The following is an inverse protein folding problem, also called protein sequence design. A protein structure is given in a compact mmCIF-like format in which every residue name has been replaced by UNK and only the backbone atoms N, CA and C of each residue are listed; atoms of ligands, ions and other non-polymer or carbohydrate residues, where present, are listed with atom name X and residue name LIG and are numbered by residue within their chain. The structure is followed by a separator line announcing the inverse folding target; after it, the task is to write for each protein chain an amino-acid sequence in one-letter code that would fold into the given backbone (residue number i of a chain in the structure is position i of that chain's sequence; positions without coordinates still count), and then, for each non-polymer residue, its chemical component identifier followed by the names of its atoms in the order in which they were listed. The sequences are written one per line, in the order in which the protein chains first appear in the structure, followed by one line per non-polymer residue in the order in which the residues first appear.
data_IF_793754363390
#
_entry.id   IF_793754363390
#
_cell.length_a   1.000
_cell.length_b   1.000
_cell.length_c   1.000
_cell.angle_alpha   90.00
_cell.angle_beta   90.00
_cell.angle_gamma   90.00
#
_symmetry.space_group_name_H-M   'P 1'
#
loop_
_entity.id
_entity.type
_entity.pdbx_description
1 polymer ?
#
# COMPACT_ATOMS: atom_id res chain seq x y z
N UNK A 1 6.12 -12.89 12.88
CA UNK A 1 5.50 -11.57 13.05
C UNK A 1 5.34 -11.56 14.55
N UNK A 2 4.81 -9.94 15.15
CA UNK A 2 4.54 -9.48 16.20
C UNK A 2 3.33 -8.49 15.93
N UNK A 3 2.58 -8.37 16.43
CA UNK A 3 1.27 -7.08 16.99
C UNK A 3 1.71 -5.69 16.85
N UNK A 4 2.72 -5.52 17.28
CA UNK A 4 3.58 -4.38 17.03
C UNK A 4 4.02 -3.74 15.84
N UNK A 5 4.39 -5.02 15.33
CA UNK A 5 4.98 -5.00 13.69
C UNK A 5 3.78 -4.85 12.95
N UNK A 6 2.45 -5.52 13.22
CA UNK A 6 1.50 -5.43 12.27
C UNK A 6 1.10 -4.58 12.19
N UNK A 7 0.59 -3.86 13.85
CA UNK A 7 -0.10 -2.52 14.11
C UNK A 7 0.98 -0.74 13.07
N UNK A 8 2.22 -1.39 12.90
CA UNK A 8 2.89 -0.19 12.03
C UNK A 8 2.38 -0.63 11.10
N UNK A 9 2.22 -1.47 10.55
CA UNK A 9 2.07 -1.61 8.90
C UNK A 9 0.73 -0.86 8.73
N UNK A 10 -0.23 -1.44 9.31
CA UNK A 10 -1.62 -1.06 9.27
C UNK A 10 -1.87 0.39 9.48
N UNK A 11 -1.23 1.42 10.69
CA UNK A 11 -1.61 2.60 11.29
C UNK A 11 -1.00 3.21 10.12
N UNK A 12 0.66 2.70 9.36
CA UNK A 12 1.35 4.00 8.57
C UNK A 12 0.64 3.68 7.14
N UNK A 13 0.10 2.57 6.95
CA UNK A 13 -0.95 2.43 5.39
C UNK A 13 -2.09 3.14 5.39
N UNK A 14 -3.30 3.45 6.97
CA UNK A 14 -3.87 4.28 6.79
C UNK A 14 -4.03 5.56 7.07
N UNK A 15 -2.51 6.22 7.68
CA UNK A 15 -2.04 7.76 7.48
C UNK A 15 -1.83 7.61 6.66
N UNK A 16 -1.22 7.33 5.64
CA UNK A 16 -0.97 7.44 4.08
C UNK A 16 -1.87 7.53 3.47
N UNK A 17 -2.68 6.75 3.49
CA UNK A 17 -4.29 6.77 2.88
C UNK A 17 -5.25 8.01 3.28
N UNK A 18 -5.13 7.94 4.82
CA UNK A 18 -5.95 9.38 5.04
C UNK A 18 -5.12 11.02 4.62
N UNK A 19 -4.31 10.86 4.53
CA UNK A 19 -3.18 11.80 3.51
C UNK A 19 -3.28 12.10 2.58
N UNK A 20 -3.91 11.16 1.64
CA UNK A 20 -4.25 11.56 0.54
C UNK A 20 -5.45 12.06 0.13
N UNK A 21 -6.41 11.24 0.83
CA UNK A 21 -7.66 11.39 0.90
C UNK A 21 -8.05 13.11 1.34
N UNK A 22 -7.82 13.38 2.23
CA UNK A 22 -7.93 14.86 2.76
C UNK A 22 -7.14 15.42 1.74
N UNK A 23 -6.13 14.91 0.43
CA UNK A 23 -5.74 16.39 -0.47
C UNK A 23 -4.22 16.83 -0.09
N UNK A 24 -3.49 16.03 0.97
CA UNK A 24 -2.37 16.80 2.13
C UNK A 24 -1.14 15.74 1.37
N UNK A 25 -1.24 14.96 0.51
CA UNK A 25 0.32 14.24 0.26
C UNK A 25 0.73 14.76 -1.21
N UNK A 26 2.04 15.50 -1.39
CA UNK A 26 2.44 16.54 -1.89
C UNK A 26 2.62 15.63 -3.64
N UNK A 27 2.52 15.74 -4.61
CA UNK A 27 2.35 14.85 -5.79
C UNK A 27 4.27 15.88 -6.77
N UNK A 28 4.86 15.20 -7.28
CA UNK A 28 6.32 15.67 -8.09
C UNK A 28 5.65 16.36 -8.78
N UNK A 29 5.06 16.10 -9.71
CA UNK A 29 3.77 16.87 -10.74
C UNK A 29 3.18 18.90 -10.45
N UNK A 30 3.12 18.73 -9.38
CA UNK A 30 3.02 19.96 -8.65
C UNK A 30 1.53 20.06 -7.50
N UNK A 31 2.01 20.80 -6.72
CA UNK A 31 0.43 20.63 -5.37
C UNK A 31 0.16 19.06 -4.73
N UNK A 32 -0.82 18.62 -4.65
CA UNK A 32 -0.86 17.98 -3.62
C UNK A 32 -2.17 16.39 -4.39
N UNK A 33 -1.39 15.61 -3.87
CA UNK A 33 -2.52 14.10 -4.97
C UNK A 33 -4.05 14.52 -4.37
N UNK A 34 -5.07 14.76 -5.45
CA UNK A 34 -6.43 15.17 -5.49
C UNK A 34 -7.27 14.36 -4.26
N UNK A 35 -7.92 15.13 -3.83
CA UNK A 35 -9.02 14.33 -2.66
C UNK A 35 -9.76 13.07 -2.92
N UNK A 36 -10.06 12.25 -2.35
CA UNK A 36 -10.45 10.99 -2.30
C UNK A 36 -11.71 10.97 -1.52
N UNK A 37 -12.98 10.51 -2.41
CA UNK A 37 -14.59 10.86 -2.14
C UNK A 37 -14.87 9.75 -0.98
N UNK A 38 -13.74 8.59 -1.14
CA UNK A 38 -14.45 6.94 -0.59
C UNK A 38 -13.19 6.83 -0.22
N UNK A 39 -12.07 6.84 -0.28
CA UNK A 39 -11.00 6.06 0.45
C UNK A 39 -11.36 4.93 1.42
N UNK A 40 -10.85 3.31 1.20
CA UNK A 40 -11.41 2.50 2.25
C UNK A 40 -10.58 2.53 3.31
N UNK A 41 -10.62 2.32 4.48
CA UNK A 41 -9.83 1.75 5.23
C UNK A 41 -9.19 0.61 5.63
N UNK A 42 -8.24 0.33 5.24
CA UNK A 42 -7.65 -0.64 5.56
C UNK A 42 -8.09 -1.63 7.24
N UNK A 43 -8.03 -2.99 6.95
CA UNK A 43 -7.85 -3.96 8.47
C UNK A 43 -6.68 -4.89 8.03
N UNK A 44 -6.18 -5.05 8.89
CA UNK A 44 -4.87 -6.50 9.04
C UNK A 44 -5.47 -7.71 9.16
N UNK A 45 -5.33 -8.95 8.10
CA UNK A 45 -6.03 -9.66 7.83
C UNK A 45 -4.81 -10.65 7.34
N UNK A 46 -5.00 -12.20 8.36
CA UNK A 46 -4.01 -13.16 8.56
C UNK A 46 -4.21 -13.76 7.77
N UNK A 47 -4.75 -14.10 6.70
CA UNK A 47 -4.85 -14.76 5.66
C UNK A 47 -3.96 -14.58 4.25
N UNK A 48 -4.15 -12.91 4.76
CA UNK A 48 -3.51 -12.06 3.28
C UNK A 48 -1.68 -12.52 4.29
N UNK A 49 -1.63 -12.23 5.54
CA UNK A 49 -0.30 -12.26 6.28
C UNK A 49 0.35 -13.50 5.85
N UNK A 50 -0.56 -14.47 6.09
CA UNK A 50 -0.21 -16.25 5.72
C UNK A 50 0.26 -16.21 4.06
N UNK A 51 -0.19 -15.44 3.09
CA UNK A 51 0.22 -15.69 1.72
C UNK A 51 1.59 -14.54 1.65
N UNK A 52 1.66 -13.41 2.05
CA UNK A 52 2.95 -12.99 2.20
C UNK A 52 3.73 -13.57 2.96
N UNK A 53 3.72 -14.34 3.89
CA UNK A 53 4.71 -15.24 4.30
C UNK A 53 5.44 -15.96 3.77
N UNK A 54 4.40 -16.93 3.13
CA UNK A 54 4.92 -18.14 2.22
C UNK A 54 5.91 -17.44 0.86
N UNK A 55 5.80 -16.29 0.68
CA UNK A 55 6.57 -15.58 -0.63
C UNK A 55 7.83 -15.39 0.47
N UNK A 56 7.44 -14.53 1.42
CA UNK A 56 9.02 -13.79 1.87
C UNK A 56 9.65 -14.87 2.46
N UNK A 57 9.54 -16.17 3.08
CA UNK A 57 10.32 -17.14 3.13
C UNK A 57 11.15 -17.99 2.05
N UNK A 58 10.85 -17.51 1.02
CA UNK A 58 11.69 -18.33 0.06
C UNK A 58 13.30 -17.65 -0.16
N UNK A 59 12.59 -16.18 0.46
CA UNK A 59 14.23 -15.42 0.38
C UNK A 59 14.86 -15.12 -1.14
N UNK A 60 13.64 -15.01 -2.14
CA UNK A 60 14.06 -14.48 -3.23
C UNK A 60 13.61 -13.43 -3.51
N UNK A 61 14.49 -12.14 -3.98
CA UNK A 61 14.46 -10.66 -4.32
C UNK A 61 13.55 -10.48 -5.28
N UNK A 62 12.66 -9.72 -5.52
CA UNK A 62 11.60 -9.50 -6.25
C UNK A 62 9.78 -10.39 -5.73
N UNK A 63 8.86 -10.16 -6.71
CA UNK A 63 7.45 -10.48 -6.61
C UNK A 63 7.55 -11.81 -6.71
N UNK A 64 6.23 -12.37 -6.12
CA UNK A 64 5.96 -13.76 -6.00
C UNK A 64 4.85 -14.63 -7.69
N UNK A 65 5.07 -15.20 -7.58
CA UNK A 65 4.30 -15.53 -8.86
C UNK A 65 2.71 -15.36 -8.36
N UNK A 66 1.85 -14.70 -10.06
CA UNK A 66 0.69 -14.15 -9.72
C UNK A 66 -0.31 -15.39 -9.21
N UNK A 67 0.02 -16.44 -9.13
CA UNK A 67 -0.60 -17.64 -9.24
C UNK A 67 -0.66 -18.26 -7.81
N UNK A 68 0.27 -17.54 -7.01
CA UNK A 68 0.82 -17.73 -5.49
C UNK A 68 -0.12 -17.03 -4.36
N UNK A 69 -0.68 -15.55 -5.38
CA UNK A 69 -1.36 -14.10 -4.91
C UNK A 69 -2.65 -14.27 -5.37
N UNK A 70 -3.47 -15.07 -5.79
CA UNK A 70 -4.47 -14.86 -6.58
C UNK A 70 -5.58 -13.71 -5.83
N UNK A 71 -5.68 -12.88 -7.12
CA UNK A 71 -6.96 -11.89 -6.35
C UNK A 71 -6.26 -10.55 -5.49
N UNK A 72 -4.71 -10.63 -4.92
CA UNK A 72 -3.80 -9.84 -4.46
C UNK A 72 -2.51 -9.24 -5.04
N UNK A 73 -2.60 -7.91 -4.71
CA UNK A 73 -1.41 -6.97 -4.78
C UNK A 73 -0.46 -7.66 -3.86
N UNK A 74 0.69 -6.47 -4.33
CA UNK A 74 2.27 -6.88 -3.42
C UNK A 74 3.25 -5.67 -3.67
N UNK A 75 3.95 -5.35 -2.44
CA UNK A 75 4.39 -4.22 -2.58
C UNK A 75 5.95 -5.48 -1.88
N UNK A 76 6.88 -5.39 -2.66
CA UNK A 76 8.38 -5.69 -1.58
C UNK A 76 9.18 -4.76 -1.61
N UNK A 77 10.28 -4.87 -0.65
CA UNK A 77 11.33 -3.81 -0.18
C UNK A 77 12.38 -4.58 0.61
N UNK A 78 13.57 -4.42 0.49
CA UNK A 78 14.37 -5.18 0.78
C UNK A 78 15.92 -3.94 1.18
N UNK A 79 16.57 -4.95 2.31
CA UNK A 79 18.02 -3.86 2.80
C UNK A 79 18.70 -4.91 2.99
N UNK A 80 20.55 -4.54 2.32
CA UNK A 80 21.31 -5.31 2.65
C UNK A 80 22.03 -5.31 4.05
N UNK A 81 21.20 -4.46 4.71
CA UNK A 81 21.21 -4.79 6.63
C UNK A 81 20.44 -5.84 7.18
N UNK A 82 21.44 -6.84 7.63
CA UNK A 82 20.99 -8.36 8.04
C UNK A 82 20.04 -8.22 8.98
N UNK A 83 19.03 -9.31 9.71
CA UNK A 83 18.74 -8.41 10.71
C UNK A 83 18.01 -7.48 11.21
N UNK A 84 17.92 -6.28 10.28
CA UNK A 84 17.17 -5.15 10.83
C UNK A 84 16.40 -5.32 11.52
N UNK A 85 15.56 -4.45 12.66
CA UNK A 85 14.52 -4.64 13.47
C UNK A 85 13.87 -4.60 12.70
N UNK A 86 12.61 -5.11 12.63
CA UNK A 86 11.30 -5.53 12.06
C UNK A 86 10.35 -4.08 12.26
N UNK A 87 10.47 -3.76 13.06
CA UNK A 87 9.46 -2.20 13.53
C UNK A 87 10.04 -1.24 12.49
N UNK A 88 10.76 -1.34 12.57
CA UNK A 88 12.21 -0.07 11.79
C UNK A 88 12.24 -0.41 10.29
N UNK A 89 11.86 -2.17 9.78
CA UNK A 89 12.01 -2.25 8.69
C UNK A 89 10.47 -1.83 7.90
N UNK A 90 9.47 -2.01 8.92
CA UNK A 90 8.11 -1.91 8.65
C UNK A 90 8.10 -0.71 8.14
N UNK A 91 8.51 -0.10 9.22
CA UNK A 91 8.25 2.14 9.24
C UNK A 91 8.53 2.17 7.80
N UNK A 92 9.94 2.07 7.40
CA UNK A 92 11.13 2.25 6.48
C UNK A 92 10.24 1.56 4.77
N UNK A 93 10.25 0.83 5.00
CA UNK A 93 9.31 0.13 3.46
C UNK A 93 8.01 0.99 3.46
N UNK A 94 7.08 0.84 4.46
CA UNK A 94 5.72 1.83 4.01
C UNK A 94 6.27 3.67 3.51
N UNK A 95 7.36 3.87 4.12
CA UNK A 95 7.45 5.50 3.56
C UNK A 95 8.38 5.24 2.36
N UNK A 96 9.21 3.95 1.91
CA UNK A 96 9.61 3.78 0.74
C UNK A 96 8.68 3.89 -0.30
N UNK A 97 7.84 3.03 -0.13
CA UNK A 97 6.59 2.89 -1.10
C UNK A 97 6.08 4.03 -1.17
N UNK A 98 5.41 4.58 -0.28
CA UNK A 98 4.45 5.88 -0.16
C UNK A 98 5.22 7.44 -1.52
N UNK A 99 6.65 7.30 -0.74
CA UNK A 99 6.93 8.37 -1.39
C UNK A 99 7.51 8.60 -2.93
N UNK A 100 7.40 7.04 -3.38
CA UNK A 100 7.28 7.40 -4.89
C UNK A 100 6.39 8.54 -5.68
N UNK A 101 5.38 8.97 -4.92
CA UNK A 101 4.30 10.19 -5.32
C UNK A 101 4.90 11.32 -5.56
N UNK A 102 5.74 11.70 -4.03
CA UNK A 102 6.58 13.27 -4.10
C UNK A 102 7.43 13.35 -5.08
N UNK A 103 8.33 11.65 -5.43
CA UNK A 103 9.54 11.69 -6.30
C UNK A 103 9.53 11.53 -7.52
N UNK A 104 8.41 10.86 -8.13
CA UNK A 104 7.95 10.51 -9.71
C UNK A 104 6.67 10.87 -9.87
N UNK A 105 5.95 11.31 -9.05
CA UNK A 105 4.34 11.48 -9.68
C UNK A 105 3.28 10.46 -9.89
N UNK A 106 1.76 11.02 -9.91
CA UNK A 106 1.01 10.59 -10.85
C UNK A 106 0.38 11.19 -11.61
N UNK A 107 -0.32 12.83 -11.19
CA UNK A 107 -0.76 14.01 -11.70
C UNK A 107 -2.78 13.20 -10.93
N UNK A 108 -3.01 14.97 -11.44
CA UNK A 108 -4.41 15.73 -11.30
C UNK A 108 -5.16 14.28 -11.40
N UNK A 109 -4.82 13.58 -13.10
CA UNK A 109 -6.28 12.94 -13.21
C UNK A 109 -6.32 11.59 -12.15
N UNK A 110 -5.56 10.83 -11.65
CA UNK A 110 -5.42 10.03 -10.81
C UNK A 110 -5.34 8.78 -11.32
N UNK A 111 -5.23 8.47 -12.91
CA UNK A 111 -4.97 7.04 -13.64
C UNK A 111 -3.77 6.92 -13.70
N UNK A 112 -3.76 5.35 -12.99
CA UNK A 112 -2.65 4.46 -13.35
C UNK A 112 -2.33 4.05 -14.86
N UNK A 113 -1.55 5.14 -15.50
CA UNK A 113 -1.28 4.94 -16.86
C UNK A 113 -0.34 4.03 -17.40
N UNK A 114 -0.37 2.78 -18.76
CA UNK A 114 0.48 2.41 -19.02
C UNK A 114 2.14 2.97 -19.25
N UNK A 115 1.95 4.42 -19.62
CA UNK A 115 3.00 5.27 -19.06
C UNK A 115 3.72 4.95 -17.72
N UNK A 116 3.09 5.72 -17.24
CA UNK A 116 3.13 6.01 -15.40
C UNK A 116 3.77 4.65 -14.89
N UNK A 117 3.28 3.43 -15.15
CA UNK A 117 3.49 2.33 -14.35
C UNK A 117 4.82 2.05 -14.95
N UNK A 118 5.12 2.02 -15.92
CA UNK A 118 6.14 1.28 -16.62
C UNK A 118 7.32 2.07 -17.14
N UNK A 119 7.33 3.44 -16.40
CA UNK A 119 8.72 4.26 -16.30
C UNK A 119 9.83 4.38 -16.14
N UNK A 120 11.19 4.21 -16.67
CA UNK A 120 12.20 3.92 -16.41
C UNK A 120 12.97 4.21 -14.98
N UNK A 121 12.71 3.28 -14.55
CA UNK A 121 13.76 3.90 -13.31
C UNK A 121 13.06 4.98 -12.18
N UNK A 122 11.48 4.93 -12.43
CA UNK A 122 10.37 5.79 -11.54
C UNK A 122 9.21 4.84 -11.31
N UNK A 123 9.39 4.33 -10.12
CA UNK A 123 8.66 2.88 -9.68
C UNK A 123 7.39 3.80 -9.12
N UNK A 124 6.14 3.72 -9.66
CA UNK A 124 5.28 4.29 -8.79
C UNK A 124 4.04 3.30 -8.23
N UNK A 125 4.68 1.83 -8.80
CA UNK A 125 3.36 0.77 -8.16
C UNK A 125 3.07 0.69 -6.71
N UNK A 126 3.60 0.87 -6.25
CA UNK A 126 4.25 0.59 -4.70
C UNK A 126 3.22 1.56 -4.12
N UNK A 127 3.33 3.04 -4.53
CA UNK A 127 2.49 3.94 -3.69
C UNK A 127 0.98 3.51 -4.10
N UNK A 128 0.60 3.41 -5.63
CA UNK A 128 -0.70 2.96 -6.24
C UNK A 128 -0.99 2.22 -5.48
N UNK A 129 -0.73 0.95 -5.03
CA UNK A 129 -1.71 0.12 -4.71
C UNK A 129 -1.63 0.25 -2.98
N UNK A 130 -0.83 1.05 -2.02
CA UNK A 130 -1.14 1.25 -0.65
C UNK A 130 -2.30 2.32 -1.03
N UNK A 131 -2.77 2.96 -1.92
CA UNK A 131 -3.74 4.47 -1.76
C UNK A 131 -5.08 3.63 -2.95
N UNK A 132 -4.73 2.55 -3.43
CA UNK A 132 -5.88 1.74 -4.19
C UNK A 132 -7.25 1.63 -3.42
N UNK A 133 -8.15 2.34 -3.70
CA UNK A 133 -9.59 2.97 -3.27
C UNK A 133 -9.78 1.62 -2.68
N UNK A 134 -9.86 0.49 -3.68
CA UNK A 134 -10.81 -0.99 -3.12
C UNK A 134 -9.81 -2.19 -2.37
N UNK A 135 -8.59 -1.77 -2.33
CA UNK A 135 -7.67 -2.61 -1.24
C UNK A 135 -7.87 -1.88 0.36
N UNK A 136 -8.79 -2.93 0.93
CA UNK A 136 -8.80 -2.70 2.05
C UNK A 136 -8.18 -3.99 2.88
N UNK A 137 -7.59 -5.06 2.58
CA UNK A 137 -7.28 -6.37 3.61
C UNK A 137 -6.02 -6.16 3.15
N UNK A 138 -5.18 -5.93 4.48
CA UNK A 138 -3.00 -5.89 4.29
C UNK A 138 -2.78 -6.90 5.65
N UNK A 139 -2.08 -7.72 4.67
CA UNK A 139 -1.17 -8.66 5.31
C UNK A 139 0.01 -8.52 5.06
N UNK A 140 1.45 -8.43 5.91
CA UNK A 140 2.53 -7.74 5.61
C UNK A 140 3.92 -8.66 6.57
N UNK A 141 5.13 -9.00 6.09
CA UNK A 141 5.84 -9.81 6.81
C UNK A 141 7.39 -9.05 6.53
N UNK A 142 8.05 -9.02 7.74
CA UNK A 142 9.77 -8.63 7.81
C UNK A 142 10.16 -10.45 7.81
N UNK A 143 11.00 -10.46 7.13
CA UNK A 143 11.56 -11.88 6.83
C UNK A 143 13.39 -11.72 7.22
N UNK A 144 14.29 -12.44 7.61
CA UNK A 144 15.45 -12.55 7.64
C UNK A 144 16.20 -13.82 7.28
N UNK A 145 16.37 -12.81 5.91
CA UNK A 145 16.98 -13.88 4.60
C UNK A 145 18.79 -14.01 5.08
N UNK A 146 19.24 -15.13 6.03
CA UNK A 146 20.89 -15.63 5.43
C UNK A 146 21.29 -15.94 4.80
N UNK A 147 21.05 -16.00 3.34
CA UNK A 147 21.39 -16.57 2.06
C UNK A 147 22.32 -15.89 1.67
N UNK A 148 23.83 -16.75 2.31
CA UNK A 148 25.14 -16.00 1.16
C UNK A 148 25.13 -15.98 -0.23
N UNK A 149 25.72 -15.08 -1.17
CA UNK A 149 26.50 -14.43 -0.24
C UNK A 149 25.93 -12.81 -0.05
N UNK A 150 24.62 -12.19 -0.37
CA UNK A 150 23.49 -11.11 -0.17
C UNK A 150 22.87 -11.69 1.08
N UNK A 151 22.91 -11.69 1.87
CA UNK A 151 21.89 -11.74 3.18
C UNK A 151 21.04 -10.26 3.24
N UNK A 152 19.78 -10.62 3.68
CA UNK A 152 18.63 -9.34 3.79
C UNK A 152 18.12 -9.32 4.54
N UNK A 153 17.39 -8.30 5.08
CA UNK A 153 16.03 -8.54 5.60
C UNK A 153 14.94 -8.18 4.71
N UNK A 154 14.00 -8.95 4.28
CA UNK A 154 12.81 -8.57 3.30
C UNK A 154 11.55 -8.30 3.80
N UNK A 155 11.18 -7.29 3.33
CA UNK A 155 9.96 -6.82 3.40
C UNK A 155 9.04 -7.32 2.06
N UNK A 156 7.62 -8.28 2.20
CA UNK A 156 7.18 -8.28 1.32
C UNK A 156 5.11 -8.16 2.09
N UNK A 157 4.52 -7.32 1.61
CA UNK A 157 2.68 -6.93 1.85
C UNK A 157 1.90 -7.30 0.38
N UNK A 158 1.28 -7.75 1.12
CA UNK A 158 0.01 -7.93 0.54
C UNK A 158 -1.38 -7.29 0.64
N UNK A 159 -2.05 -7.32 -0.51
CA UNK A 159 -3.05 -6.41 -0.40
C UNK A 159 -4.64 -6.96 -1.33
N UNK A 160 -5.26 -6.85 -0.50
CA UNK A 160 -6.62 -7.83 -0.74
C UNK A 160 -8.19 -6.80 -0.92
N UNK A 161 -9.06 -6.41 -1.83
CA UNK A 161 -8.28 -7.20 -3.41
C UNK A 161 -7.32 -6.92 -3.89
N UNK A 162 -6.29 -6.83 -4.61
CA UNK A 162 -4.96 -5.92 -5.41
C UNK A 162 -5.78 -5.05 -6.14
N UNK A 163 -4.58 -3.69 -6.27
CA UNK A 163 -5.28 -2.95 -7.53
C UNK A 163 -4.28 -3.08 -8.46
N UNK A 164 -3.77 -1.57 -8.95
CA UNK A 164 -2.17 -1.43 -10.17
C UNK A 164 -3.37 -1.99 -11.45
N UNK A 165 -4.52 -1.83 -11.95
CA UNK A 165 -4.84 -2.28 -12.80
C UNK A 165 -4.94 -1.01 -13.95
N UNK A 166 -3.96 -1.09 -14.53
CA UNK A 166 -3.73 -0.44 -15.86
C UNK A 166 -4.85 0.22 -16.87
N UNK A 167 -5.09 1.39 -16.68
CA UNK A 167 -5.92 2.69 -17.50
C UNK A 167 -6.94 3.02 -16.52
N UNK A 168 -6.90 1.72 -14.78
CA UNK A 168 -7.72 2.78 -14.05
C UNK A 168 -7.92 4.02 -13.01
N UNK A 169 -8.77 4.43 -12.80
CA UNK A 169 -8.08 5.75 -11.29
C UNK A 169 -7.50 4.86 -10.06
N UNK A 170 -7.18 5.30 -9.86
CA UNK A 170 -6.77 5.17 -8.19
C UNK A 170 -7.29 4.81 -7.13
N UNK A 171 -8.02 5.65 -6.74
CA UNK A 171 -9.09 6.01 -6.28
C UNK A 171 -10.00 7.24 -7.09
N UNK A 172 -11.59 7.30 -6.51
CA UNK A 172 -12.56 8.03 -7.05
C UNK A 172 -12.07 9.47 -6.63
N UNK A 173 -11.67 10.35 -7.40
CA UNK A 173 -11.51 11.60 -6.92
C UNK A 173 -13.21 12.32 -5.98
N UNK A 174 -12.96 13.30 -4.91
CA UNK A 174 -13.94 14.02 -4.46
C UNK A 174 -13.65 14.36 -2.88
N UNK A 175 -15.00 14.89 -2.86
CA UNK A 175 -14.80 15.58 -1.05
C UNK A 175 -14.90 14.36 0.09
N UNK A 176 -14.21 14.23 0.84
CA UNK A 176 -14.00 13.36 1.83
C UNK A 176 -15.50 13.18 2.38
N UNK A 177 -15.70 11.69 2.80
CA UNK A 177 -16.69 11.26 3.20
C UNK A 177 -16.73 12.41 4.89
N UNK A 178 -17.78 12.90 4.92
CA UNK A 178 -18.55 13.55 5.69
C UNK A 178 -19.90 12.94 6.70
N UNK A 179 -20.64 11.84 6.17
CA UNK A 179 -21.70 10.93 6.55
C UNK A 179 -21.72 9.32 5.57
N UNK A 180 -22.01 8.57 6.70
CA UNK A 180 -21.70 7.03 6.57
C UNK A 180 -22.34 6.80 4.68
N UNK A 181 -23.60 7.70 4.06
CA UNK A 181 -24.27 7.58 2.98
C UNK A 181 -23.11 8.52 1.81
N UNK A 182 -21.90 9.03 2.43
CA UNK A 182 -21.08 9.54 1.25
C UNK A 182 -20.42 8.18 0.90
N UNK A 183 -20.14 6.60 1.90
CA UNK A 183 -18.99 5.55 1.32
C UNK A 183 -19.69 5.43 0.33
N UNK A 184 -21.03 5.28 0.15
CA UNK A 184 -21.83 4.19 -1.26
C UNK A 184 -21.78 2.71 -1.13
N UNK A 185 -21.74 1.87 0.17
CA UNK A 185 -21.80 1.07 0.21
C UNK A 185 -22.76 0.67 1.55
N UNK A 186 -22.82 -0.67 1.63
CA UNK A 186 -24.04 -1.09 2.16
C UNK A 186 -23.57 -1.50 3.52
N UNK A 187 -23.68 -0.76 4.69
CA UNK A 187 -23.40 -0.86 6.18
C UNK A 187 -22.25 -0.07 6.49
N UNK A 188 -21.57 0.40 5.65
CA UNK A 188 -20.19 1.20 5.60
C UNK A 188 -20.63 2.32 6.44
N UNK A 189 -18.96 2.28 7.19
CA UNK A 189 -19.29 3.87 8.34
C UNK A 189 -17.99 4.93 7.69
N UNK A 190 -18.28 5.86 8.03
CA UNK A 190 -17.59 7.40 7.51
C UNK A 190 -16.31 7.28 9.17
N UNK A 191 -15.17 7.51 8.92
CA UNK A 191 -14.43 7.94 9.97
C UNK A 191 -13.57 9.02 9.00
N UNK A 192 -14.72 10.58 9.85
CA UNK A 192 -14.30 11.45 9.37
C UNK A 192 -13.17 12.26 9.77
N UNK A 193 -12.67 12.11 10.98
CA UNK A 193 -11.58 12.71 10.84
C UNK A 193 -10.44 11.93 10.60
N UNK A 194 -10.71 10.43 9.65
CA UNK A 194 -9.08 10.06 8.69
C UNK A 194 -9.58 10.32 8.21
N UNK A 195 -10.88 10.83 7.46
CA UNK A 195 -11.44 10.43 5.49
C UNK A 195 -11.57 9.16 5.21
N UNK A 196 -11.64 8.64 6.02
CA UNK A 196 -12.03 6.95 5.22
C UNK A 196 -13.38 6.38 5.31
N UNK A 197 -13.89 5.27 4.54
CA UNK A 197 -14.94 4.78 4.65
C UNK A 197 -14.20 3.29 5.11
N UNK A 198 -14.99 2.80 6.41
CA UNK A 198 -14.92 1.59 7.50
C UNK A 198 -15.76 0.49 6.91
N UNK A 199 -15.14 -0.22 5.91
CA UNK A 199 -15.63 -1.30 5.42
C UNK A 199 -17.02 -2.19 6.86
N UNK A 200 -17.78 -3.07 7.04
CA UNK A 200 -18.05 -3.83 7.57
C UNK A 200 -17.82 -5.24 8.14
#
# INVERSE_FOLDING_TARGET
MTDVVREIFLNKHNYYRSLVAKGLAKDKFGGNAPKAARMRKMVYDCDVEASALRHAEKCRWGHSNKLERLGLGENVWATAVPEMNRSVAADMSCESFFTELERYGVGQDNVLTNELFYRQKEQIGHYTQMVWQDSYKLGCVVEYCDIPPAPMTFVVCQYGPGGNFIDQIIYEKGEPCQTDDDCKCTDCKCSRDEALCIMP
#
